data_IF_270935431497
#
_entry.id   IF_270935431497
#
_cell.length_a   1.000
_cell.length_b   1.000
_cell.length_c   1.000
_cell.angle_alpha   90.00
_cell.angle_beta   90.00
_cell.angle_gamma   90.00
#
_symmetry.space_group_name_H-M   'P 1'
#
loop_
_entity.id
_entity.type
_entity.pdbx_description
1 polymer ?
#
# COMPACT_ATOMS: atom_id res chain seq x y z
N UNK A 1 -0.98 -31.84 4.15
CA UNK A 1 -1.62 -30.49 4.23
C UNK A 1 -1.33 -30.28 5.66
N UNK A 2 -0.98 -29.60 6.36
CA UNK A 2 -0.90 -29.45 7.39
C UNK A 2 -1.51 -28.20 7.96
N UNK A 3 -2.94 -28.20 8.68
CA UNK A 3 -3.15 -27.27 9.25
C UNK A 3 -2.93 -26.50 10.37
N UNK A 4 -2.92 -25.35 10.56
CA UNK A 4 -2.45 -24.43 11.00
C UNK A 4 -4.00 -23.44 11.92
N UNK A 5 -4.27 -24.11 13.13
CA UNK A 5 -5.49 -23.44 13.60
C UNK A 5 -5.36 -22.66 14.10
N UNK A 6 -6.31 -21.51 14.11
CA UNK A 6 -6.21 -19.94 15.10
C UNK A 6 -6.18 -20.58 16.72
N UNK A 7 -5.13 -19.73 17.28
CA UNK A 7 -5.70 -19.26 18.66
C UNK A 7 -6.72 -18.75 19.46
N UNK A 8 -7.51 -19.07 19.69
CA UNK A 8 -8.05 -18.15 20.87
C UNK A 8 -7.70 -17.08 21.67
N UNK A 9 -7.82 -15.89 22.09
CA UNK A 9 -7.41 -15.47 23.15
C UNK A 9 -9.14 -14.81 23.22
N UNK A 10 -9.28 -15.09 25.37
CA UNK A 10 -10.27 -14.47 25.71
C UNK A 10 -10.67 -13.20 25.96
N UNK A 11 -11.72 -12.62 26.14
CA UNK A 11 -12.11 -11.40 26.04
C UNK A 11 -12.07 -11.34 27.93
N UNK A 12 -11.65 -9.96 28.61
CA UNK A 12 -11.93 -9.80 29.77
C UNK A 12 -11.63 -8.48 29.55
N UNK A 13 -12.84 -7.74 29.66
CA UNK A 13 -13.15 -6.06 29.54
C UNK A 13 -12.43 -5.25 30.50
N UNK A 14 -12.42 -4.18 29.73
CA UNK A 14 -11.85 -2.80 30.69
C UNK A 14 -12.53 -1.55 29.64
N UNK A 15 -13.12 -0.84 31.06
CA UNK A 15 -14.20 0.18 30.27
C UNK A 15 -13.63 1.46 30.01
N UNK A 16 -14.35 2.12 29.07
CA UNK A 16 -13.45 3.29 28.65
C UNK A 16 -14.09 4.14 28.91
N UNK A 17 -13.54 5.59 29.70
CA UNK A 17 -13.63 7.01 29.91
C UNK A 17 -14.13 7.75 28.32
N UNK A 18 -15.44 8.08 28.99
CA UNK A 18 -15.94 9.52 27.83
C UNK A 18 -14.65 10.68 28.44
N UNK A 19 -13.94 11.02 27.24
CA UNK A 19 -13.23 12.38 27.23
C UNK A 19 -13.49 13.05 26.17
N UNK A 20 -14.77 14.52 26.12
CA UNK A 20 -14.72 15.36 25.50
C UNK A 20 -13.58 16.23 24.99
N UNK A 21 -12.60 16.06 23.93
CA UNK A 21 -11.83 17.04 23.96
C UNK A 21 -11.60 17.37 22.27
N UNK A 22 -12.09 19.41 22.63
CA UNK A 22 -12.04 19.90 21.39
C UNK A 22 -11.07 20.06 20.56
N UNK A 23 -10.39 19.48 19.20
CA UNK A 23 -9.65 19.54 18.83
C UNK A 23 -8.95 20.98 18.36
N UNK A 24 -7.72 21.47 18.32
CA UNK A 24 -7.50 22.71 17.74
C UNK A 24 -8.01 23.16 16.06
N UNK A 25 -8.08 23.99 16.28
CA UNK A 25 -8.67 25.04 14.67
C UNK A 25 -7.18 24.57 13.84
N UNK A 26 -8.13 24.35 12.50
CA UNK A 26 -7.18 24.00 11.50
C UNK A 26 -6.06 24.83 10.94
N UNK A 27 -4.82 24.33 11.09
CA UNK A 27 -3.40 25.59 10.61
C UNK A 27 -4.16 25.21 8.59
N UNK A 28 -3.86 26.97 8.19
CA UNK A 28 -4.47 26.56 7.16
C UNK A 28 -2.66 26.32 6.25
N UNK A 29 -3.03 25.77 4.96
CA UNK A 29 -1.92 25.06 4.46
C UNK A 29 -1.90 26.17 2.94
N UNK A 30 -0.43 25.70 2.98
CA UNK A 30 0.30 27.14 1.55
C UNK A 30 -0.35 26.22 0.36
N UNK A 31 -0.83 26.92 -0.37
CA UNK A 31 -0.69 27.20 -1.95
C UNK A 31 0.20 27.61 -3.10
N UNK A 32 0.54 26.25 -3.30
CA UNK A 32 1.97 26.82 -4.26
C UNK A 32 3.19 25.63 -3.97
N UNK A 33 3.39 24.70 -4.00
CA UNK A 33 4.51 23.81 -4.27
C UNK A 33 5.16 23.21 -5.49
N UNK A 34 6.39 24.07 -6.08
CA UNK A 34 7.41 24.37 -7.10
C UNK A 34 8.34 23.12 -6.85
N UNK A 35 8.48 22.21 -7.83
CA UNK A 35 9.24 20.80 -7.75
C UNK A 35 10.16 20.94 -8.56
N UNK A 36 11.71 21.04 -8.30
CA UNK A 36 12.77 21.13 -8.66
C UNK A 36 13.75 19.68 -8.85
N UNK A 37 13.65 18.99 -9.42
CA UNK A 37 14.42 17.72 -9.79
C UNK A 37 16.09 18.02 -9.85
N UNK A 38 16.88 17.06 -9.23
CA UNK A 38 18.36 17.14 -9.70
C UNK A 38 18.71 15.40 -9.24
N UNK A 39 19.05 14.95 -10.65
CA UNK A 39 19.60 13.61 -11.55
C UNK A 39 20.70 14.07 -11.59
N UNK A 40 22.45 13.33 -11.74
CA UNK A 40 23.39 13.92 -12.48
C UNK A 40 23.11 14.85 -13.64
N UNK A 41 23.83 16.28 -13.30
CA UNK A 41 24.22 17.22 -14.79
C UNK A 41 22.68 17.07 -15.44
N UNK A 42 21.66 17.33 -15.46
CA UNK A 42 20.45 18.35 -16.22
C UNK A 42 19.32 18.56 -15.22
N UNK A 43 19.26 19.73 -15.26
CA UNK A 43 17.86 20.57 -14.41
C UNK A 43 16.77 20.09 -15.46
N UNK A 44 15.49 19.48 -14.85
CA UNK A 44 13.75 19.35 -15.59
C UNK A 44 12.91 20.12 -14.35
N UNK A 45 12.23 20.96 -15.39
CA UNK A 45 11.05 21.22 -14.19
C UNK A 45 10.12 20.54 -14.23
N UNK A 46 9.51 20.20 -13.35
CA UNK A 46 8.03 19.20 -13.59
C UNK A 46 6.95 19.71 -12.87
N UNK A 47 6.35 20.84 -13.62
CA UNK A 47 4.99 20.94 -13.34
C UNK A 47 3.91 19.75 -12.94
N UNK A 48 3.83 19.85 -11.53
CA UNK A 48 2.38 18.73 -11.04
C UNK A 48 0.99 18.95 -11.69
N UNK A 49 0.19 18.01 -12.15
CA UNK A 49 -1.46 18.71 -12.37
C UNK A 49 -2.36 19.12 -11.41
N UNK A 50 -2.75 20.42 -11.41
CA UNK A 50 -3.70 20.87 -10.58
C UNK A 50 -5.40 20.19 -10.33
N UNK A 51 -5.75 19.94 -8.49
CA UNK A 51 -6.71 19.42 -8.89
C UNK A 51 -7.55 20.90 -8.17
N UNK A 52 -8.74 22.08 -8.47
CA UNK A 52 -9.17 22.86 -7.79
C UNK A 52 -10.30 22.36 -7.70
N UNK A 53 -11.23 23.04 -5.92
CA UNK A 53 -12.09 22.60 -6.06
C UNK A 53 -13.56 24.13 -6.00
N UNK A 54 -14.68 23.84 -6.19
CA UNK A 54 -15.11 24.98 -6.50
C UNK A 54 -15.77 25.82 -5.25
N UNK A 55 -15.42 26.99 -5.11
CA UNK A 55 -15.70 28.22 -4.07
C UNK A 55 -15.30 29.25 -3.86
N UNK A 56 -14.89 29.72 -4.49
CA UNK A 56 -13.81 30.97 -5.00
C UNK A 56 -14.69 32.13 -3.50
N UNK A 57 -14.24 32.20 -2.80
CA UNK A 57 -14.29 33.69 -2.04
C UNK A 57 -13.24 34.11 -1.07
N UNK A 58 -12.91 35.07 -1.38
CA UNK A 58 -11.83 36.16 -0.84
C UNK A 58 -12.33 36.88 0.35
N UNK A 59 -11.71 37.01 1.65
CA UNK A 59 -11.64 37.63 2.44
C UNK A 59 -10.59 39.12 2.86
N UNK A 60 -10.69 40.11 2.47
CA UNK A 60 -9.54 41.12 2.46
C UNK A 60 -9.72 41.63 4.26
N UNK A 61 -8.60 41.69 4.55
CA UNK A 61 -8.52 42.27 5.99
C UNK A 61 -7.43 43.20 5.76
N UNK A 62 -7.66 44.38 5.92
CA UNK A 62 -6.59 45.58 5.61
C UNK A 62 -5.87 45.93 7.22
N UNK A 63 -4.93 46.53 7.65
CA UNK A 63 -4.22 46.39 8.60
C UNK A 63 -3.40 47.31 8.55
N UNK A 64 -3.38 48.53 8.82
CA UNK A 64 -2.24 50.01 8.77
C UNK A 64 -1.25 49.59 9.35
N UNK A 65 0.07 50.69 8.41
CA UNK A 65 1.54 50.56 9.55
C UNK A 65 1.05 52.07 9.22
N UNK A 66 2.18 51.98 11.18
CA UNK A 66 3.11 53.36 11.00
C UNK A 66 3.51 53.13 12.32
N UNK A 67 5.05 52.85 12.41
CA UNK A 67 5.93 54.13 12.91
C UNK A 67 6.78 53.61 13.72
N UNK A 68 8.21 54.49 13.87
CA UNK A 68 9.12 53.66 13.72
C UNK A 68 10.59 53.14 14.95
N UNK A 69 10.92 52.18 14.84
CA UNK A 69 11.82 52.04 15.98
C UNK A 69 12.12 50.20 16.06
N UNK A 70 13.56 50.25 15.47
CA UNK A 70 14.36 48.50 15.61
C UNK A 70 13.90 47.80 16.68
N UNK A 71 14.43 46.69 16.41
CA UNK A 71 15.03 45.66 17.17
C UNK A 71 14.34 44.34 17.86
N UNK A 72 14.34 43.26 17.57
CA UNK A 72 13.86 42.19 17.72
C UNK A 72 13.27 41.24 16.99
N UNK A 73 14.02 40.57 16.01
CA UNK A 73 12.71 39.42 15.60
C UNK A 73 12.29 38.63 16.61
N UNK A 74 11.54 39.29 16.79
CA UNK A 74 10.77 38.21 17.99
C UNK A 74 10.31 37.03 17.80
N UNK A 75 10.34 35.84 18.15
CA UNK A 75 10.39 34.35 17.78
C UNK A 75 9.65 33.97 17.05
N UNK A 76 9.77 33.47 16.08
CA UNK A 76 8.39 32.68 15.50
C UNK A 76 8.05 31.39 16.35
N UNK A 77 7.14 31.63 16.37
CA UNK A 77 6.05 30.52 17.39
C UNK A 77 6.67 29.39 16.86
N UNK A 78 7.44 28.61 17.21
CA UNK A 78 8.17 27.02 16.91
C UNK A 78 6.73 26.37 17.05
N UNK A 79 5.81 26.51 16.19
CA UNK A 79 4.89 25.55 15.56
C UNK A 79 6.41 24.11 15.29
N UNK A 80 6.30 23.39 16.42
CA UNK A 80 6.33 21.75 16.45
C UNK A 80 5.62 20.89 15.25
N UNK A 81 5.97 21.53 13.93
CA UNK A 81 5.70 21.16 12.87
C UNK A 81 6.53 19.66 12.30
N UNK A 82 6.00 18.80 12.85
CA UNK A 82 7.04 17.39 13.26
C UNK A 82 7.40 17.24 11.77
N UNK A 83 9.08 17.72 12.09
CA UNK A 83 9.84 18.03 10.71
C UNK A 83 9.79 16.90 10.47
N UNK A 84 8.90 16.27 8.72
CA UNK A 84 9.67 15.16 8.38
C UNK A 84 11.36 15.14 7.97
N UNK A 85 11.73 14.02 8.90
CA UNK A 85 13.15 13.90 8.63
C UNK A 85 13.49 12.74 7.31
N UNK A 86 14.15 13.15 6.71
CA UNK A 86 14.17 11.87 5.84
C UNK A 86 14.70 10.65 6.50
N UNK A 87 14.05 9.52 6.36
CA UNK A 87 15.11 8.15 6.81
C UNK A 87 16.12 7.81 6.52
N UNK A 88 17.18 7.77 7.40
CA UNK A 88 18.27 7.70 7.19
C UNK A 88 18.69 5.78 6.81
N UNK A 89 17.99 6.05 5.53
CA UNK A 89 18.33 4.41 4.67
C UNK A 89 19.42 3.52 5.04
N UNK A 90 20.49 4.40 4.56
CA UNK A 90 22.23 3.97 4.77
C UNK A 90 22.41 3.41 6.15
N UNK A 91 22.00 4.23 7.50
CA UNK A 91 21.89 3.53 8.69
C UNK A 91 21.32 2.40 8.96
N UNK A 92 20.30 1.64 7.91
CA UNK A 92 19.84 0.47 8.50
C UNK A 92 20.74 -1.09 8.45
N UNK A 93 19.77 -1.89 9.14
CA UNK A 93 20.81 -3.00 9.52
C UNK A 93 20.57 -3.32 7.91
N UNK A 94 18.97 -3.61 7.26
CA UNK A 94 19.25 -3.97 6.02
C UNK A 94 20.32 -3.72 4.72
N UNK A 95 20.05 -2.32 4.98
CA UNK A 95 20.66 -1.65 3.83
C UNK A 95 22.32 -1.95 4.00
N UNK A 96 22.97 -2.31 5.30
CA UNK A 96 24.05 -2.42 5.57
C UNK A 96 24.44 -3.78 5.15
N UNK A 97 23.54 -4.49 5.39
CA UNK A 97 23.53 -6.41 5.22
C UNK A 97 23.53 -6.23 3.14
N UNK A 98 22.67 -5.61 2.68
CA UNK A 98 22.69 -5.60 1.36
C UNK A 98 24.09 -4.73 0.78
N UNK A 99 24.48 -3.69 1.35
CA UNK A 99 25.81 -3.27 0.45
C UNK A 99 26.96 -3.92 0.80
N UNK A 100 27.09 -4.99 2.32
CA UNK A 100 28.02 -5.39 2.40
C UNK A 100 28.69 -6.39 1.80
N UNK A 101 27.14 -7.56 1.52
CA UNK A 101 27.48 -8.44 1.06
C UNK A 101 27.26 -8.90 -0.36
N UNK A 102 26.29 -7.84 -1.34
CA UNK A 102 25.66 -8.24 -2.54
C UNK A 102 26.69 -8.58 -3.38
N UNK A 103 28.04 -7.99 -3.71
CA UNK A 103 28.55 -8.75 -4.84
C UNK A 103 29.29 -9.94 -4.59
N UNK A 104 29.46 -9.98 -3.30
CA UNK A 104 29.84 -11.49 -2.67
C UNK A 104 28.52 -12.57 -3.43
N UNK A 105 27.16 -12.02 -3.05
CA UNK A 105 25.89 -13.09 -3.29
C UNK A 105 25.75 -13.15 -5.06
N UNK A 106 26.10 -12.19 -5.46
CA UNK A 106 25.91 -12.25 -7.30
C UNK A 106 26.98 -12.80 -7.79
N UNK A 107 28.30 -12.94 -6.97
CA UNK A 107 29.32 -14.34 -7.63
C UNK A 107 29.15 -15.44 -7.15
N UNK A 108 28.65 -15.49 -5.86
CA UNK A 108 28.40 -16.94 -5.62
C UNK A 108 27.64 -17.74 -6.24
N UNK A 109 26.34 -16.67 -6.35
CA UNK A 109 25.12 -17.23 -7.78
C UNK A 109 25.48 -17.62 -8.93
N UNK A 110 26.57 -16.63 -9.18
CA UNK A 110 26.73 -17.38 -10.95
C UNK A 110 27.73 -18.35 -10.94
N UNK A 111 28.51 -18.18 -9.81
CA UNK A 111 29.22 -19.96 -9.70
C UNK A 111 28.66 -21.02 -9.99
N UNK A 112 27.15 -20.84 -8.97
CA UNK A 112 26.31 -22.11 -8.36
C UNK A 112 25.61 -22.42 -9.81
N UNK A 113 25.58 -21.84 -11.04
CA UNK A 113 24.48 -21.52 -12.22
C UNK A 113 25.85 -21.38 -13.26
N UNK A 114 26.74 -21.52 -13.10
CA UNK A 114 27.48 -22.17 -14.59
C UNK A 114 27.57 -20.37 -14.98
N UNK A 115 27.57 -19.42 -14.20
CA UNK A 115 27.87 -18.31 -14.95
C UNK A 115 26.87 -17.48 -15.56
N UNK A 116 24.90 -18.25 -15.20
CA UNK A 116 23.76 -17.53 -15.67
C UNK A 116 23.67 -16.71 -14.38
N UNK A 117 23.79 -16.29 -13.19
CA UNK A 117 23.82 -15.65 -12.12
C UNK A 117 22.28 -15.52 -11.79
N UNK A 118 21.99 -14.47 -11.27
CA UNK A 118 20.76 -14.10 -10.78
C UNK A 118 19.72 -13.44 -11.96
N UNK A 119 18.27 -13.43 -12.03
CA UNK A 119 17.95 -12.78 -13.30
C UNK A 119 18.09 -11.34 -13.09
N UNK A 120 18.51 -10.14 -14.10
CA UNK A 120 18.56 -9.58 -14.15
C UNK A 120 17.81 -8.28 -13.13
N UNK A 121 16.61 -8.50 -13.23
CA UNK A 121 15.55 -7.64 -11.88
C UNK A 121 15.80 -7.91 -11.03
N UNK A 122 16.23 -9.25 -10.58
CA UNK A 122 16.57 -9.27 -8.74
C UNK A 122 17.99 -8.53 -8.51
N UNK A 123 18.88 -8.50 -9.45
CA UNK A 123 20.15 -7.93 -9.28
C UNK A 123 19.80 -5.63 -9.48
N UNK A 124 19.25 -5.47 -10.37
CA UNK A 124 18.50 -4.50 -10.45
C UNK A 124 17.76 -4.26 -9.01
N UNK A 125 16.94 -5.25 -8.49
CA UNK A 125 16.17 -4.05 -7.12
C UNK A 125 17.01 -4.43 -6.37
N UNK A 126 18.31 -5.55 -5.89
CA UNK A 126 19.17 -4.51 -4.96
C UNK A 126 19.88 -3.70 -5.26
N UNK A 127 20.37 -3.31 -6.35
CA UNK A 127 21.31 -1.99 -6.94
C UNK A 127 20.55 -0.81 -6.32
N UNK A 128 19.05 -1.00 -7.13
CA UNK A 128 18.48 0.42 -6.33
C UNK A 128 17.68 0.48 -4.91
N UNK A 129 17.73 -0.66 -4.54
CA UNK A 129 17.30 -0.43 -3.12
C UNK A 129 18.68 0.29 -2.32
N UNK A 130 20.14 0.26 -2.75
CA UNK A 130 20.94 0.73 -1.80
C UNK A 130 21.12 2.61 -2.04
N UNK A 131 20.59 2.60 -3.31
CA UNK A 131 20.37 4.25 -3.97
C UNK A 131 18.76 4.62 -3.18
N UNK A 132 17.98 4.28 -2.80
CA UNK A 132 16.92 4.46 -1.79
C UNK A 132 16.55 5.39 -0.98
N UNK A 133 16.20 6.38 -1.06
CA UNK A 133 16.39 7.63 0.08
C UNK A 133 18.15 7.89 0.43
N UNK A 134 19.20 7.87 -0.10
CA UNK A 134 20.06 8.66 -0.26
C UNK A 134 20.45 9.89 -1.26
N UNK A 135 20.56 10.85 -0.20
CA UNK A 135 20.59 12.11 -1.06
C UNK A 135 22.23 12.61 -1.78
N UNK A 136 22.82 11.87 -2.10
CA UNK A 136 23.76 11.42 -2.81
C UNK A 136 23.76 11.27 -3.95
N UNK A 137 22.38 10.08 -4.10
CA UNK A 137 22.38 9.85 -5.41
C UNK A 137 20.54 10.23 -5.88
N UNK A 138 20.79 11.51 -5.61
CA UNK A 138 19.43 12.40 -5.97
C UNK A 138 18.25 12.42 -4.95
N UNK A 139 17.85 14.17 -5.80
CA UNK A 139 16.77 14.66 -4.74
C UNK A 139 15.43 15.58 -5.89
N UNK A 140 14.65 15.37 -5.07
CA UNK A 140 14.11 16.74 -5.68
C UNK A 140 13.94 17.74 -4.43
N UNK A 141 14.01 19.18 -4.88
CA UNK A 141 13.97 20.51 -4.18
C UNK A 141 12.62 20.71 -3.65
N UNK A 142 11.68 20.68 -2.33
CA UNK A 142 10.16 21.47 -2.55
C UNK A 142 10.72 22.19 -1.73
N UNK A 143 9.89 23.60 -2.23
CA UNK A 143 10.13 25.50 -1.77
C UNK A 143 8.88 25.35 -1.38
N UNK A 144 8.57 26.44 -1.00
CA UNK A 144 7.29 26.93 -0.40
C UNK A 144 7.43 28.26 -1.53
N UNK A 145 6.26 28.79 -2.51
CA UNK A 145 6.68 30.06 -2.88
C UNK A 145 6.25 31.29 -2.05
N UNK A 146 5.23 31.09 -1.18
CA UNK A 146 5.32 32.16 -0.22
C UNK A 146 6.04 32.23 1.11
N UNK A 147 6.48 31.75 1.76
CA UNK A 147 7.16 31.12 2.73
C UNK A 147 8.50 30.41 2.55
N UNK A 148 10.07 31.16 3.19
CA UNK A 148 11.70 30.43 2.84
C UNK A 148 11.78 28.92 3.23
N UNK A 149 10.44 28.19 3.47
CA UNK A 149 10.37 27.20 3.63
C UNK A 149 10.81 26.27 2.10
N UNK A 150 11.78 25.21 2.74
CA UNK A 150 12.74 24.57 1.85
C UNK A 150 12.77 23.26 1.97
N UNK A 151 12.70 22.30 1.53
CA UNK A 151 13.17 20.45 2.24
C UNK A 151 13.87 20.45 0.73
N UNK A 152 14.80 18.85 1.25
CA UNK A 152 15.36 17.93 0.26
C UNK A 152 14.78 16.82 0.35
N UNK A 153 14.27 16.01 -1.10
CA UNK A 153 13.59 14.74 -0.55
C UNK A 153 14.19 13.81 -1.59
N UNK A 154 14.68 13.19 -0.86
CA UNK A 154 15.69 12.05 -1.68
C UNK A 154 14.58 11.08 -2.42
N UNK A 155 15.07 10.91 -4.29
CA UNK A 155 14.68 9.79 -4.44
C UNK A 155 14.49 8.47 -3.90
N UNK A 156 13.41 7.59 -4.56
CA UNK A 156 12.89 6.31 -3.81
C UNK A 156 12.92 5.11 -5.25
N UNK A 157 13.68 4.12 -4.71
CA UNK A 157 13.34 2.89 -5.39
C UNK A 157 12.40 2.81 -6.05
N UNK A 158 11.18 3.19 -5.71
CA UNK A 158 9.78 2.59 -6.05
C UNK A 158 9.47 0.88 -6.19
N UNK A 159 10.11 0.69 -6.16
CA UNK A 159 10.33 -1.12 -5.63
C UNK A 159 9.04 -1.92 -4.90
N UNK A 160 9.06 -3.07 -5.24
CA UNK A 160 7.79 -3.61 -4.40
C UNK A 160 8.40 -5.25 -3.75
N UNK A 161 9.46 -5.48 -3.62
CA UNK A 161 10.13 -6.66 -3.14
C UNK A 161 10.40 -6.33 -1.62
N UNK A 162 11.47 -5.97 -1.04
CA UNK A 162 11.75 -5.93 -0.01
C UNK A 162 12.12 -4.48 0.95
N UNK A 163 12.56 -3.20 -0.08
CA UNK A 163 12.78 -2.05 0.39
C UNK A 163 12.01 -1.62 1.77
N UNK A 164 11.73 -1.52 2.85
CA UNK A 164 11.16 -1.30 3.80
C UNK A 164 9.87 -0.19 3.68
N UNK A 165 11.10 0.81 2.89
CA UNK A 165 10.64 2.37 2.76
C UNK A 165 9.02 2.30 1.74
N UNK A 166 9.98 1.59 0.58
CA UNK A 166 9.04 1.72 -0.92
C UNK A 166 7.94 0.85 -0.74
N UNK A 167 7.80 -0.58 0.07
CA UNK A 167 7.41 -1.59 -0.04
C UNK A 167 6.10 -0.90 0.93
N UNK A 168 6.77 -0.45 2.45
CA UNK A 168 5.71 -0.53 3.07
C UNK A 168 4.47 0.89 2.79
N UNK A 169 5.28 1.65 2.42
CA UNK A 169 4.68 3.18 1.76
C UNK A 169 3.55 2.54 1.10
N UNK A 170 3.80 1.77 -0.39
CA UNK A 170 2.79 1.67 -1.11
C UNK A 170 2.21 0.24 -0.03
N UNK A 171 2.30 -0.73 0.74
CA UNK A 171 1.28 -1.23 1.41
C UNK A 171 -0.07 -0.17 2.60
N UNK A 172 0.45 0.70 2.31
CA UNK A 172 -0.26 1.82 3.59
C UNK A 172 -1.21 2.35 2.52
N UNK A 173 -0.52 3.26 1.47
CA UNK A 173 -1.33 3.68 0.44
C UNK A 173 -2.52 2.58 -0.26
N UNK A 174 -2.35 1.90 -0.06
CA UNK A 174 -3.25 0.52 -1.49
C UNK A 174 -4.05 0.17 -0.09
N UNK A 175 -3.64 0.01 1.27
CA UNK A 175 -4.53 -0.22 2.24
C UNK A 175 -6.11 0.29 2.43
N UNK A 176 -5.21 2.07 2.69
CA UNK A 176 -6.36 3.41 2.36
C UNK A 176 -6.95 3.25 1.47
N UNK A 177 -6.89 3.05 0.26
CA UNK A 177 -6.95 3.50 -0.65
C UNK A 177 -8.69 2.39 -0.73
N UNK A 178 -8.27 0.73 -0.55
CA UNK A 178 -9.23 0.28 -0.88
C UNK A 178 -9.86 0.05 0.34
N UNK A 179 -9.83 1.10 1.85
CA UNK A 179 -10.35 0.71 2.59
C UNK A 179 -11.39 2.27 2.31
N UNK A 180 -10.70 3.43 2.15
CA UNK A 180 -11.66 4.39 1.59
C UNK A 180 -12.87 4.28 0.32
N UNK A 181 -11.97 3.83 -0.40
CA UNK A 181 -12.71 4.30 -2.19
C UNK A 181 -13.28 2.84 -2.44
N UNK A 182 -12.73 1.63 -2.35
CA UNK A 182 -12.89 0.52 -2.89
C UNK A 182 -14.19 -0.61 -2.20
N UNK A 183 -14.04 -0.70 -1.17
CA UNK A 183 -14.52 -1.91 -0.28
C UNK A 183 -15.88 -1.15 -0.13
N UNK A 184 -17.01 -1.90 0.14
CA UNK A 184 -18.18 -1.29 1.02
C UNK A 184 -18.09 -1.28 2.00
N UNK A 185 -19.04 -1.04 3.15
CA UNK A 185 -19.46 -1.08 4.66
C UNK A 185 -19.87 -2.41 4.79
N UNK A 186 -19.15 -3.48 4.60
CA UNK A 186 -19.96 -5.18 5.02
C UNK A 186 -18.50 -5.65 4.98
N UNK A 187 -19.54 -7.32 5.45
CA UNK A 187 -18.51 -8.05 5.90
C UNK A 187 -17.44 -8.44 5.07
N UNK A 188 -16.16 -8.48 5.06
CA UNK A 188 -15.03 -8.79 4.06
C UNK A 188 -14.43 -10.24 4.77
N UNK A 189 -14.43 -11.46 4.06
CA UNK A 189 -13.65 -12.27 4.23
C UNK A 189 -12.61 -12.74 3.36
N UNK A 190 -11.10 -13.12 4.27
CA UNK A 190 -9.74 -13.33 3.02
C UNK A 190 -9.86 -14.58 3.15
N UNK A 191 -9.85 -15.11 1.42
CA UNK A 191 -9.60 -16.48 1.46
C UNK A 191 -8.20 -16.59 0.70
N UNK A 192 -7.59 -17.99 1.17
CA UNK A 192 -6.12 -17.84 0.28
C UNK A 192 -6.25 -19.40 -0.13
N UNK A 193 -5.59 -19.14 -1.38
CA UNK A 193 -5.38 -20.44 -2.08
C UNK A 193 -3.85 -20.40 -2.41
N UNK A 194 -3.09 -21.17 -2.00
CA UNK A 194 -1.80 -21.95 -2.20
C UNK A 194 -2.06 -22.59 -3.08
N UNK A 195 -1.17 -22.71 -4.19
CA UNK A 195 -1.40 -23.75 -4.83
C UNK A 195 -0.07 -25.01 -5.27
N UNK A 196 -0.52 -25.57 -4.84
CA UNK A 196 0.33 -27.16 -4.92
C UNK A 196 1.91 -26.83 -5.24
N UNK A 197 3.17 -27.37 -5.01
CA UNK A 197 4.49 -27.14 -5.04
C UNK A 197 4.74 -27.04 -6.50
N UNK A 198 4.71 -28.15 -7.41
CA UNK A 198 5.14 -28.69 -8.77
C UNK A 198 4.21 -27.43 -9.96
N UNK A 199 3.45 -26.53 -9.36
CA UNK A 199 2.51 -25.18 -10.11
C UNK A 199 3.58 -24.43 -9.86
N UNK A 200 3.70 -23.70 -8.66
CA UNK A 200 4.99 -22.94 -8.17
C UNK A 200 5.41 -22.30 -9.45
N UNK A 201 6.36 -22.79 -9.79
CA UNK A 201 7.44 -22.38 -10.91
C UNK A 201 6.79 -22.01 -11.86
N UNK A 202 6.06 -22.64 -12.30
CA UNK A 202 5.28 -22.32 -13.42
C UNK A 202 4.47 -21.14 -13.77
N UNK A 203 3.67 -20.97 -12.34
CA UNK A 203 2.78 -19.59 -12.03
C UNK A 203 3.87 -18.73 -11.84
N UNK A 204 5.07 -18.82 -10.69
CA UNK A 204 6.39 -17.65 -11.39
C UNK A 204 6.48 -16.98 -12.51
N UNK A 205 6.76 -18.08 -13.69
CA UNK A 205 7.14 -17.27 -14.78
C UNK A 205 6.24 -17.03 -16.09
N UNK A 206 5.24 -18.21 -16.19
CA UNK A 206 4.16 -18.25 -16.83
C UNK A 206 3.06 -17.08 -16.06
N UNK A 207 2.14 -15.75 -16.69
CA UNK A 207 1.76 -14.34 -16.21
C UNK A 207 0.60 -15.32 -16.42
N UNK A 208 0.60 -15.37 -18.18
CA UNK A 208 -1.17 -15.30 -18.50
C UNK A 208 -1.63 -16.80 -17.52
N UNK A 209 -0.85 -17.76 -17.40
CA UNK A 209 -1.01 -19.07 -16.50
C UNK A 209 -1.55 -18.77 -14.90
N UNK A 210 -0.62 -18.00 -14.37
CA UNK A 210 -1.24 -17.24 -12.86
C UNK A 210 -2.46 -16.95 -13.11
N UNK A 211 -2.75 -15.87 -14.01
CA UNK A 211 -4.10 -14.61 -14.31
C UNK A 211 -5.15 -16.15 -14.35
N UNK A 212 -4.85 -16.46 -15.42
CA UNK A 212 -6.23 -17.78 -15.59
C UNK A 212 -6.83 -18.80 -14.30
N UNK A 213 -5.41 -19.35 -13.71
CA UNK A 213 -5.60 -19.83 -12.11
C UNK A 213 -6.41 -19.08 -11.14
N UNK A 214 -5.78 -17.62 -11.53
CA UNK A 214 -6.78 -16.94 -10.56
C UNK A 214 -8.24 -16.66 -11.18
N UNK A 215 -8.43 -16.45 -12.14
CA UNK A 215 -9.76 -16.50 -12.77
C UNK A 215 -10.86 -17.55 -12.47
N UNK A 216 -10.11 -18.65 -12.20
CA UNK A 216 -11.00 -20.28 -12.12
C UNK A 216 -11.09 -19.88 -10.59
N UNK A 217 -10.16 -19.52 -9.73
CA UNK A 217 -10.17 -19.50 -8.29
C UNK A 217 -11.53 -18.65 -7.96
N UNK A 218 -11.09 -17.35 -8.39
CA UNK A 218 -12.33 -16.03 -8.19
C UNK A 218 -13.51 -16.64 -8.66
N UNK A 219 -13.94 -17.14 -9.92
CA UNK A 219 -15.41 -17.81 -10.26
C UNK A 219 -15.89 -18.67 -9.11
N UNK A 220 -14.67 -19.50 -8.84
CA UNK A 220 -14.81 -21.02 -7.62
C UNK A 220 -15.79 -20.11 -6.35
N UNK A 221 -15.05 -19.14 -6.05
CA UNK A 221 -15.68 -18.70 -5.01
C UNK A 221 -16.63 -18.27 -4.78
N UNK A 222 -16.87 -16.46 -5.77
CA UNK A 222 -17.61 -15.87 -6.12
C UNK A 222 -19.27 -16.68 -6.52
N UNK A 223 -18.74 -17.90 -7.12
CA UNK A 223 -19.91 -19.02 -7.50
C UNK A 223 -20.54 -19.42 -6.42
N UNK A 224 -19.85 -19.87 -5.50
CA UNK A 224 -19.89 -20.39 -4.07
C UNK A 224 -21.42 -19.53 -3.60
N UNK A 225 -20.79 -18.00 -3.23
CA UNK A 225 -21.77 -17.30 -2.65
C UNK A 225 -23.01 -16.99 -3.21
N UNK A 226 -23.17 -16.93 -4.68
CA UNK A 226 -23.85 -16.87 -5.61
C UNK A 226 -24.88 -17.94 -5.29
N UNK A 227 -24.72 -19.40 -5.33
CA UNK A 227 -25.33 -20.46 -5.14
C UNK A 227 -25.88 -20.57 -4.29
N UNK A 228 -25.34 -20.51 -2.38
CA UNK A 228 -25.57 -20.11 -1.28
C UNK A 228 -26.94 -19.21 -1.38
N UNK A 229 -26.98 -17.55 -2.08
CA UNK A 229 -27.93 -16.31 -2.02
C UNK A 229 -29.00 -17.32 -2.88
N UNK A 230 -29.04 -18.05 -4.33
CA UNK A 230 -30.05 -18.34 -5.03
C UNK A 230 -31.01 -19.99 -3.69
N UNK A 231 -30.29 -20.55 -3.21
CA UNK A 231 -30.66 -21.89 -2.19
C UNK A 231 -31.78 -20.91 -1.14
N UNK A 232 -31.90 -19.43 -0.64
CA UNK A 232 -32.36 -18.23 0.12
C UNK A 232 -33.41 -17.67 -0.71
N UNK A 233 -33.50 -17.77 -2.09
CA UNK A 233 -34.72 -16.93 -3.03
C UNK A 233 -33.57 -16.06 -3.83
N UNK A 234 -32.76 -15.50 -3.06
CA UNK A 234 -32.13 -14.30 -4.00
C UNK A 234 -31.58 -14.35 -5.43
N UNK A 235 -32.04 -14.00 -6.42
CA UNK A 235 -31.84 -13.80 -7.80
C UNK A 235 -30.74 -12.70 -7.69
N UNK A 236 -30.48 -12.91 -9.34
CA UNK A 236 -29.41 -11.52 -9.76
C UNK A 236 -28.45 -11.27 -8.79
N UNK A 237 -27.75 -11.91 -8.40
CA UNK A 237 -26.93 -11.26 -7.23
C UNK A 237 -25.34 -11.34 -7.50
N UNK A 238 -24.87 -10.62 -6.96
CA UNK A 238 -22.90 -10.23 -7.64
C UNK A 238 -22.50 -10.37 -6.12
N UNK A 239 -21.49 -10.47 -6.12
CA UNK A 239 -20.26 -10.62 -5.03
C UNK A 239 -19.10 -9.95 -5.95
N UNK A 240 -17.89 -9.54 -4.86
CA UNK A 240 -16.76 -8.95 -5.47
C UNK A 240 -15.68 -9.75 -4.47
N UNK A 241 -14.09 -9.33 -5.06
CA UNK A 241 -13.09 -10.09 -4.65
C UNK A 241 -11.69 -8.88 -5.32
N UNK A 242 -11.14 -8.82 -4.30
CA UNK A 242 -9.61 -8.10 -4.58
C UNK A 242 -8.59 -9.15 -4.29
N UNK A 243 -7.46 -9.49 -5.13
CA UNK A 243 -6.74 -10.45 -4.95
C UNK A 243 -5.32 -9.65 -5.52
N UNK A 244 -4.59 -10.18 -4.17
CA UNK A 244 -3.02 -10.16 -4.18
C UNK A 244 -2.95 -10.94 -4.24
N UNK A 245 -1.63 -10.90 -5.57
CA UNK A 245 -0.58 -12.21 -5.75
C UNK A 245 0.62 -12.25 -4.96
N UNK A 246 0.80 -13.37 -3.64
CA UNK A 246 2.07 -13.05 -3.17
C UNK A 246 2.76 -14.06 -4.26
N UNK A 247 4.63 -14.02 -4.07
CA UNK A 247 4.84 -15.25 -4.91
C UNK A 247 6.49 -15.58 -3.89
N UNK A 248 6.30 -14.79 -2.57
CA UNK A 248 7.30 -15.50 -1.49
C UNK A 248 6.47 -16.05 0.05
N UNK A 249 6.96 -17.11 0.48
CA UNK A 249 6.58 -17.39 1.95
C UNK A 249 7.41 -17.33 2.46
N UNK A 250 7.19 -17.23 4.04
CA UNK A 250 7.87 -16.41 5.16
C UNK A 250 9.31 -16.76 5.25
N UNK A 251 9.55 -17.90 4.47
CA UNK A 251 11.17 -17.79 4.24
C UNK A 251 11.69 -17.39 3.11
N UNK A 252 10.91 -16.35 2.47
CA UNK A 252 11.59 -16.10 1.45
C UNK A 252 11.38 -17.03 0.03
N UNK A 253 11.08 -18.14 0.15
CA UNK A 253 11.08 -19.20 -1.03
C UNK A 253 9.92 -18.90 -1.85
N UNK A 254 9.94 -19.40 -3.08
CA UNK A 254 9.18 -19.21 -4.08
C UNK A 254 7.69 -20.10 -3.65
N UNK A 255 7.07 -18.82 -3.27
CA UNK A 255 5.42 -19.70 -3.15
C UNK A 255 4.44 -18.56 -3.32
N UNK A 256 3.64 -19.15 -4.72
CA UNK A 256 2.75 -18.51 -5.57
C UNK A 256 1.22 -18.96 -4.52
N UNK A 257 0.97 -18.14 -4.02
CA UNK A 257 -0.39 -17.91 -3.36
C UNK A 257 -0.91 -16.84 -3.48
N UNK A 258 -2.48 -16.47 -3.62
CA UNK A 258 -3.53 -15.89 -4.00
C UNK A 258 -4.36 -14.99 -2.08
N UNK A 259 -3.68 -14.41 -1.88
CA UNK A 259 -4.69 -13.49 -0.68
C UNK A 259 -6.00 -12.82 -1.98
N UNK A 260 -7.37 -13.32 -1.15
CA UNK A 260 -8.14 -12.93 -1.93
C UNK A 260 -9.28 -12.45 -0.82
N UNK A 261 -9.33 -10.92 -0.74
CA UNK A 261 -10.19 -10.16 -0.11
C UNK A 261 -11.55 -10.13 -0.81
N UNK A 262 -13.13 -11.01 -0.06
CA UNK A 262 -14.09 -11.35 -0.62
C UNK A 262 -15.17 -10.93 0.27
N UNK A 263 -15.95 -10.01 -0.71
CA UNK A 263 -17.40 -9.58 0.07
C UNK A 263 -17.83 -10.90 0.96
N UNK A 264 -18.28 -10.82 2.06
CA UNK A 264 -18.25 -12.23 3.00
C UNK A 264 -20.24 -12.36 2.66
N UNK A 265 -20.74 -12.02 1.14
CA UNK A 265 -22.35 -12.25 1.05
C UNK A 265 -22.26 -11.54 -0.35
N UNK A 266 -23.85 -10.90 -0.87
CA UNK A 266 -23.55 -10.72 -1.87
C UNK A 266 -24.62 -9.57 -2.18
N UNK A 267 -24.35 -8.76 -2.84
CA UNK A 267 -25.35 -7.77 -3.03
C UNK A 267 -26.44 -8.54 -4.39
N UNK A 268 -27.75 -8.07 -4.23
CA UNK A 268 -29.20 -8.13 -5.03
C UNK A 268 -29.56 -6.71 -5.41
N UNK A 269 -30.02 -6.85 -6.28
CA UNK A 269 -31.49 -5.45 -6.81
C UNK A 269 -32.85 -5.62 -6.16
N UNK A 270 -33.09 -4.78 -5.81
CA UNK A 270 -34.68 -5.33 -5.11
C UNK A 270 -35.67 -4.57 -5.92
N UNK A 271 -36.67 -4.94 -6.16
CA UNK A 271 -37.68 -4.67 -6.91
C UNK A 271 -38.07 -2.79 -7.03
N UNK A 272 -37.62 -2.56 -5.99
CA UNK A 272 -37.36 -0.61 -6.17
C UNK A 272 -36.03 -0.12 -7.16
N UNK A 273 -35.20 -1.07 -7.30
CA UNK A 273 -33.74 -0.73 -8.23
C UNK A 273 -32.72 -0.60 -7.58
N UNK A 274 -32.87 -0.63 -5.95
CA UNK A 274 -31.66 -0.32 -5.34
C UNK A 274 -30.66 -1.36 -4.44
N UNK A 275 -29.76 -1.57 -4.48
CA UNK A 275 -28.81 -2.49 -4.06
C UNK A 275 -29.02 -2.63 -2.18
N UNK A 276 -29.49 -3.96 -2.18
CA UNK A 276 -29.06 -4.27 -0.80
C UNK A 276 -28.08 -5.85 -0.41
N UNK A 277 -27.40 -5.76 0.46
CA UNK A 277 -26.59 -6.29 0.94
C UNK A 277 -27.25 -7.72 1.48
N UNK A 278 -26.69 -8.97 1.07
CA UNK A 278 -27.07 -10.58 1.80
C UNK A 278 -26.13 -10.88 2.46
N UNK A 279 -25.83 -10.57 3.65
CA UNK A 279 -24.55 -11.69 4.16
C UNK A 279 -24.88 -13.09 4.25
N UNK A 280 -23.60 -13.68 4.24
CA UNK A 280 -23.42 -15.04 4.29
C UNK A 280 -23.13 -15.30 5.74
N UNK A 281 -23.83 -17.05 5.53
CA UNK A 281 -22.97 -17.88 7.21
C UNK A 281 -22.16 -17.98 6.81
N UNK A 282 -20.79 -17.99 7.57
CA UNK A 282 -19.08 -18.33 7.53
C UNK A 282 -19.50 -19.94 6.78
N UNK A 283 -18.40 -20.19 5.71
CA UNK A 283 -18.10 -21.60 5.45
C UNK A 283 -17.96 -22.42 6.64
N UNK A 284 -18.32 -23.59 6.27
CA UNK A 284 -17.92 -25.03 6.96
C UNK A 284 -16.75 -25.99 6.16
N UNK A 285 -15.96 -26.49 7.28
CA UNK A 285 -15.00 -27.29 6.43
C UNK A 285 -15.80 -28.08 4.89
N UNK A 286 -17.06 -28.74 5.39
CA UNK A 286 -17.45 -29.43 4.41
C UNK A 286 -17.71 -28.52 3.03
N UNK A 287 -18.15 -27.26 3.06
CA UNK A 287 -18.56 -26.24 2.03
C UNK A 287 -16.84 -25.73 1.41
N UNK A 288 -15.70 -25.73 2.10
CA UNK A 288 -14.44 -25.79 1.46
C UNK A 288 -14.05 -26.64 0.95
N UNK A 289 -14.21 -28.24 1.40
CA UNK A 289 -13.99 -29.32 0.72
C UNK A 289 -14.45 -29.75 -0.95
N UNK A 290 -15.86 -28.87 -0.65
CA UNK A 290 -16.90 -29.04 -1.73
C UNK A 290 -16.02 -28.23 -3.17
N UNK A 291 -15.18 -26.60 -2.52
CA UNK A 291 -14.93 -25.49 -3.26
C UNK A 291 -13.88 -26.01 -3.95
N UNK A 292 -12.60 -26.86 -3.14
CA UNK A 292 -11.38 -27.80 -3.39
C UNK A 292 -12.20 -28.71 -4.88
N UNK A 293 -13.05 -29.29 -4.54
CA UNK A 293 -13.37 -30.48 -5.44
C UNK A 293 -14.05 -29.93 -6.66
N UNK A 294 -14.01 -28.96 -6.92
CA UNK A 294 -15.16 -27.99 -8.42
C UNK A 294 -13.65 -27.42 -9.61
#
# INVERSE_FOLDING_TARGET
>A
MRMMMPKNRDSSGMSTPTASARGPPAGGYCRGLGAQARAGARQHDVTGRRYCDARGRRARAAFSARGPGGTSLAGGAAVAVNAYQPRGAEGTILHGLVRDHLETFLRDAAERTEGAGVPRFVEKEFREFLTCGVLARGFARVRCGDCAYERLVPFSCKGRGFCPSCGGRRMSEQAAHLVDEVLPRVPVRQWVLTVPHRLRYLLAWNHKLCRAVLAVYVRAVLGFYRRRARRRGVKGAQGGAVTVIQRFGGGLNLNIHFHTLVLDGIFAETEMGSLEFHPAEPPTDADVARLLAT
#
